data_IF_545010480988
#
_entry.id   IF_545010480988
#
_cell.length_a   1.000
_cell.length_b   1.000
_cell.length_c   1.000
_cell.angle_alpha   90.00
_cell.angle_beta   90.00
_cell.angle_gamma   90.00
#
_symmetry.space_group_name_H-M   'P 1'
#
loop_
_entity.id
_entity.type
_entity.pdbx_description
1 polymer ?
#
# COMPACT_ATOMS: atom_id res chain seq x y z
N UNK A 1 41.65 21.09 16.73
CA UNK A 1 40.52 21.92 16.50
C UNK A 1 39.00 20.95 16.04
N UNK A 2 38.08 21.47 17.04
CA UNK A 2 36.95 20.52 17.05
C UNK A 2 35.85 21.33 16.38
N UNK A 3 35.83 20.92 15.24
CA UNK A 3 34.60 21.55 14.37
C UNK A 3 33.41 21.47 15.05
N UNK A 4 32.69 22.60 15.30
CA UNK A 4 31.66 23.29 16.09
C UNK A 4 30.65 22.69 15.05
N UNK A 5 29.94 21.58 15.30
CA UNK A 5 28.57 21.33 14.34
C UNK A 5 27.45 22.48 15.05
N UNK A 6 26.78 22.79 13.96
CA UNK A 6 26.16 23.64 14.44
C UNK A 6 24.90 22.67 14.72
N UNK A 7 23.92 23.14 15.95
CA UNK A 7 22.74 22.12 16.57
C UNK A 7 21.87 22.06 15.33
N UNK A 8 21.74 22.92 14.05
CA UNK A 8 20.75 22.65 13.06
C UNK A 8 21.02 21.14 12.27
N UNK A 9 22.64 20.75 12.10
CA UNK A 9 23.13 19.72 11.91
C UNK A 9 22.71 18.75 12.24
N UNK A 10 22.50 18.48 13.66
CA UNK A 10 22.36 17.19 14.53
C UNK A 10 20.75 17.23 14.19
N UNK A 11 19.93 17.99 13.75
CA UNK A 11 18.28 17.38 13.90
C UNK A 11 18.11 16.96 12.45
N UNK A 12 18.95 17.38 11.44
CA UNK A 12 18.85 17.24 10.18
C UNK A 12 18.76 15.61 9.67
N UNK A 13 20.08 15.35 10.13
CA UNK A 13 20.65 13.73 9.71
C UNK A 13 20.47 13.20 11.53
N UNK A 14 19.60 11.46 11.09
CA UNK A 14 19.78 10.58 12.29
C UNK A 14 20.92 10.35 12.78
N UNK A 15 20.95 10.28 14.45
CA UNK A 15 21.94 10.06 14.54
C UNK A 15 22.48 7.89 14.76
N UNK A 16 23.44 7.67 14.00
CA UNK A 16 23.21 6.19 13.79
C UNK A 16 23.63 5.23 15.01
N UNK A 17 22.39 5.25 15.81
CA UNK A 17 22.56 4.62 17.25
C UNK A 17 23.32 3.27 16.88
N UNK A 18 24.48 3.34 17.66
CA UNK A 18 25.25 2.02 17.71
C UNK A 18 26.45 1.75 16.92
N UNK A 19 27.07 2.63 16.14
CA UNK A 19 28.04 2.57 15.53
C UNK A 19 28.44 4.11 15.14
N UNK A 20 29.98 4.34 15.10
CA UNK A 20 30.59 5.50 14.28
C UNK A 20 30.15 6.54 13.89
N UNK A 21 28.59 6.99 14.35
CA UNK A 21 27.95 8.17 14.37
C UNK A 21 28.30 8.81 12.43
N UNK A 22 28.20 7.91 11.44
CA UNK A 22 27.86 8.51 10.03
C UNK A 22 26.39 8.39 9.76
N UNK A 23 26.12 9.72 8.87
CA UNK A 23 24.86 9.58 8.66
C UNK A 23 24.83 9.64 6.95
N UNK A 24 23.60 8.96 6.53
CA UNK A 24 23.35 9.21 5.10
C UNK A 24 24.07 10.56 4.41
N UNK A 25 24.63 10.21 3.08
CA UNK A 25 24.58 11.35 2.04
C UNK A 25 23.76 12.22 2.37
N UNK A 26 24.07 13.54 2.28
CA UNK A 26 23.11 14.51 2.30
C UNK A 26 22.98 15.04 0.91
N UNK A 27 23.63 15.01 0.04
CA UNK A 27 22.93 14.68 -1.90
C UNK A 27 22.00 13.53 -1.71
N UNK A 28 22.11 12.53 -0.81
CA UNK A 28 21.44 11.20 -1.16
C UNK A 28 19.68 11.48 -0.45
N UNK A 29 19.53 12.34 0.82
CA UNK A 29 18.49 13.23 0.97
C UNK A 29 17.72 14.51 0.84
N UNK A 30 18.69 14.73 0.23
CA UNK A 30 17.92 16.06 -0.72
C UNK A 30 17.87 15.53 -2.19
N UNK A 31 18.21 14.73 -2.81
CA UNK A 31 17.35 13.69 -4.28
C UNK A 31 16.21 12.84 -3.44
N UNK A 32 16.15 12.34 -2.04
CA UNK A 32 14.79 12.01 -1.97
C UNK A 32 13.51 13.13 -1.52
N UNK A 33 14.27 13.98 -0.83
CA UNK A 33 13.59 15.17 -0.40
C UNK A 33 12.40 15.51 -1.79
N UNK A 34 13.89 15.94 -2.85
CA UNK A 34 12.80 17.00 -4.06
C UNK A 34 11.91 15.75 -4.80
N UNK A 35 12.05 14.05 -4.66
CA UNK A 35 11.77 13.72 -5.48
C UNK A 35 9.58 13.32 -4.11
N UNK A 36 10.13 13.51 -3.27
CA UNK A 36 8.85 13.69 -2.34
C UNK A 36 8.13 14.92 -2.59
N UNK A 37 9.13 16.02 -2.94
CA UNK A 37 8.23 17.42 -2.98
C UNK A 37 7.23 17.24 -4.22
N UNK A 38 8.30 16.82 -5.47
CA UNK A 38 7.70 16.45 -6.68
C UNK A 38 5.99 15.37 -6.86
N UNK A 39 6.64 14.24 -5.77
CA UNK A 39 5.25 13.54 -5.89
C UNK A 39 4.16 14.17 -5.03
N UNK A 40 4.17 14.81 -4.00
CA UNK A 40 3.15 15.41 -2.94
C UNK A 40 2.48 16.78 -4.20
N UNK A 41 3.01 17.37 -5.04
CA UNK A 41 2.55 18.35 -6.18
C UNK A 41 1.71 17.67 -7.39
N UNK A 42 2.07 16.53 -7.45
CA UNK A 42 1.38 15.51 -8.76
C UNK A 42 0.56 15.02 -7.96
N UNK A 43 0.25 14.22 -6.99
CA UNK A 43 -0.42 13.48 -6.03
C UNK A 43 -1.35 14.97 -5.59
N UNK A 44 -1.47 16.18 -5.46
CA UNK A 44 -2.30 17.23 -4.47
C UNK A 44 -3.15 17.90 -6.50
N UNK A 45 -2.28 18.18 -7.02
CA UNK A 45 -2.65 18.23 -8.69
C UNK A 45 -4.20 17.17 -8.87
N UNK A 46 -3.76 16.16 -8.10
CA UNK A 46 -4.75 15.67 -9.31
C UNK A 46 -6.10 15.31 -8.26
N UNK A 47 -5.56 15.24 -6.46
CA UNK A 47 -6.70 15.31 -5.86
C UNK A 47 -8.02 16.84 -6.26
N UNK A 48 -6.78 17.58 -6.21
CA UNK A 48 -7.95 18.90 -6.50
C UNK A 48 -8.69 18.96 -8.14
N UNK A 49 -8.01 18.56 -8.99
CA UNK A 49 -8.67 18.24 -10.37
C UNK A 49 -9.79 17.29 -9.61
N UNK A 50 -9.72 16.25 -9.27
CA UNK A 50 -11.01 15.50 -8.31
C UNK A 50 -12.19 16.27 -7.91
N UNK A 51 -11.85 17.58 -6.94
CA UNK A 51 -12.52 17.92 -6.08
C UNK A 51 -12.93 19.28 -6.79
N UNK A 52 -12.21 19.77 -7.70
CA UNK A 52 -12.88 21.04 -9.13
C UNK A 52 -14.21 20.25 -9.61
N UNK A 53 -13.66 18.64 -10.18
CA UNK A 53 -14.56 18.72 -11.16
C UNK A 53 -15.71 17.21 -10.50
N UNK A 54 -15.93 17.12 -9.37
CA UNK A 54 -16.88 16.40 -8.28
C UNK A 54 -18.32 15.96 -8.79
N UNK A 55 -18.31 15.26 -10.08
CA UNK A 55 -19.54 15.34 -10.85
C UNK A 55 -20.21 13.89 -10.30
N UNK A 56 -19.37 12.96 -9.51
CA UNK A 56 -19.99 11.94 -9.10
C UNK A 56 -19.60 11.74 -7.65
N UNK A 57 -20.43 12.60 -6.53
CA UNK A 57 -19.85 12.19 -5.22
C UNK A 57 -19.42 10.74 -4.45
N UNK A 58 -20.14 9.68 -5.08
CA UNK A 58 -20.18 8.32 -4.90
C UNK A 58 -18.89 7.18 -5.10
N UNK A 59 -18.56 7.82 -6.26
CA UNK A 59 -17.44 7.19 -6.88
C UNK A 59 -16.10 8.05 -6.85
N UNK A 60 -16.17 9.38 -6.52
CA UNK A 60 -14.85 10.43 -6.38
C UNK A 60 -14.44 10.33 -4.75
N UNK A 61 -15.44 10.23 -4.10
CA UNK A 61 -14.52 10.23 -2.90
C UNK A 61 -13.67 9.20 -2.62
N UNK A 62 -13.95 7.95 -2.97
CA UNK A 62 -13.05 6.57 -2.85
C UNK A 62 -11.68 6.92 -3.42
N UNK A 63 -11.73 7.53 -4.51
CA UNK A 63 -10.89 8.09 -5.66
C UNK A 63 -9.99 9.13 -4.80
N UNK A 64 -10.49 9.85 -4.33
CA UNK A 64 -9.66 10.49 -3.77
C UNK A 64 -8.79 10.21 -2.21
N UNK A 65 -9.27 9.34 -1.96
CA UNK A 65 -8.47 8.68 -0.73
C UNK A 65 -7.49 7.61 -1.27
N UNK A 66 -7.87 7.45 -2.19
CA UNK A 66 -6.65 6.17 -3.41
C UNK A 66 -5.54 7.12 -3.73
N UNK A 67 -5.46 8.15 -4.11
CA UNK A 67 -4.71 9.18 -4.48
C UNK A 67 -3.79 9.86 -3.97
N UNK A 68 -4.66 9.57 -2.04
CA UNK A 68 -3.34 10.11 -1.09
C UNK A 68 -2.09 9.31 -0.73
N UNK A 69 -2.47 7.90 -1.43
CA UNK A 69 -1.86 6.34 -1.20
C UNK A 69 0.16 7.08 -1.40
N UNK A 70 0.42 7.52 -2.98
CA UNK A 70 1.89 7.91 -2.66
C UNK A 70 2.47 8.97 -2.52
N UNK A 71 1.70 9.94 -2.29
CA UNK A 71 1.50 11.10 -1.22
C UNK A 71 2.20 10.55 0.15
N UNK A 72 1.28 9.62 0.70
CA UNK A 72 1.71 9.40 2.21
C UNK A 72 2.71 8.39 2.39
N UNK A 73 2.94 7.36 1.69
CA UNK A 73 4.14 6.84 1.40
C UNK A 73 5.28 7.66 1.11
N UNK A 74 4.98 8.49 0.06
CA UNK A 74 6.66 9.44 0.10
C UNK A 74 7.12 9.94 1.12
N UNK A 75 6.14 10.95 1.67
CA UNK A 75 6.35 11.71 2.57
C UNK A 75 7.02 10.82 4.23
N UNK A 76 6.38 9.76 4.35
CA UNK A 76 6.24 8.61 5.18
C UNK A 76 7.54 8.30 5.52
N UNK A 77 8.33 7.38 3.96
CA UNK A 77 9.57 6.86 3.90
C UNK A 77 10.59 8.69 3.82
N UNK A 78 10.33 9.59 3.69
CA UNK A 78 11.45 10.72 3.80
C UNK A 78 11.32 10.56 5.17
N UNK A 79 9.91 11.14 6.19
CA UNK A 79 10.34 11.06 7.72
C UNK A 79 11.10 10.59 8.31
N UNK A 80 10.81 8.96 7.44
CA UNK A 80 11.93 7.78 8.61
C UNK A 80 13.07 7.58 7.96
N UNK A 81 13.88 8.58 7.09
CA UNK A 81 14.87 8.88 7.20
C UNK A 81 15.43 9.80 7.25
N UNK A 82 14.89 10.86 8.01
CA UNK A 82 15.48 11.94 8.91
C UNK A 82 15.51 11.12 10.52
N UNK A 83 14.34 10.74 10.58
CA UNK A 83 14.29 10.01 12.33
C UNK A 83 13.82 8.66 12.54
N UNK A 84 14.61 7.90 12.67
CA UNK A 84 14.45 6.65 13.27
C UNK A 84 13.56 6.21 13.97
N UNK A 85 13.32 7.14 15.09
CA UNK A 85 12.81 7.25 16.57
C UNK A 85 10.89 7.20 15.80
N UNK A 86 10.92 8.10 14.77
CA UNK A 86 9.63 8.24 14.19
C UNK A 86 9.31 7.09 12.88
N UNK A 87 10.34 6.58 12.60
CA UNK A 87 10.09 5.52 11.66
C UNK A 87 8.80 4.28 11.84
N UNK A 88 8.71 3.90 13.23
CA UNK A 88 8.33 2.95 13.48
C UNK A 88 6.74 3.32 13.79
N UNK A 89 6.35 4.65 14.41
CA UNK A 89 4.84 5.11 13.95
C UNK A 89 4.47 5.59 12.89
N UNK A 90 5.49 5.98 11.72
CA UNK A 90 4.96 6.29 10.25
C UNK A 90 4.63 5.13 9.79
N UNK A 91 5.74 4.35 9.90
CA UNK A 91 5.29 2.74 9.19
C UNK A 91 4.16 2.26 9.35
N UNK A 92 3.83 2.16 11.07
CA UNK A 92 2.46 1.75 11.46
C UNK A 92 1.00 2.38 10.84
N UNK A 93 1.69 3.66 10.47
CA UNK A 93 0.14 4.54 10.40
C UNK A 93 0.07 4.58 8.70
N UNK A 94 1.09 4.51 7.79
CA UNK A 94 1.33 3.79 6.15
C UNK A 94 0.60 2.70 6.35
N UNK A 95 1.02 1.34 6.90
CA UNK A 95 0.31 0.32 7.43
C UNK A 95 -0.88 0.08 7.18
N UNK A 96 -1.21 1.14 7.99
CA UNK A 96 -3.12 1.20 8.38
C UNK A 96 -3.50 1.83 7.25
N UNK A 97 -3.25 2.20 6.68
CA UNK A 97 -3.66 3.59 5.47
C UNK A 97 -3.86 2.26 4.45
N UNK A 98 -2.94 1.43 4.32
CA UNK A 98 -2.60 0.40 3.02
C UNK A 98 -3.91 -0.59 3.18
N UNK A 99 -3.81 -1.15 4.40
CA UNK A 99 -5.59 -1.87 4.18
C UNK A 99 -6.72 -1.00 4.61
N UNK A 100 -7.14 0.60 4.86
CA UNK A 100 -7.86 1.58 4.38
C UNK A 100 -8.14 1.81 2.43
N UNK A 101 -6.62 1.49 2.06
CA UNK A 101 -6.97 2.28 0.36
C UNK A 101 -7.21 0.54 -0.39
N UNK A 102 -7.07 -0.68 0.19
CA UNK A 102 -7.68 -2.00 0.01
C UNK A 102 -9.29 -1.78 0.03
N UNK A 103 -9.69 -1.00 1.05
CA UNK A 103 -11.48 -1.10 2.02
C UNK A 103 -11.70 -0.08 0.48
N UNK A 104 -11.48 1.10 0.41
CA UNK A 104 -11.51 1.78 -0.75
C UNK A 104 -11.81 1.32 -2.00
N UNK A 105 -10.90 0.74 -2.44
CA UNK A 105 -10.97 0.25 -4.09
C UNK A 105 -11.68 -1.26 -4.06
N UNK A 106 -11.92 -1.98 -3.41
CA UNK A 106 -13.09 -2.42 -3.25
C UNK A 106 -14.14 -1.85 -3.51
N UNK A 107 -14.67 -1.10 -2.73
CA UNK A 107 -15.67 -0.33 -2.81
C UNK A 107 -15.90 0.48 -3.74
N UNK A 108 -15.07 0.97 -4.38
CA UNK A 108 -14.84 1.49 -5.48
C UNK A 108 -15.41 0.71 -7.06
N UNK A 109 -15.49 -0.35 -6.81
CA UNK A 109 -15.66 -1.49 -7.61
C UNK A 109 -17.05 -1.87 -7.60
N UNK A 110 -17.83 -1.71 -6.09
CA UNK A 110 -19.21 -2.30 -5.93
C UNK A 110 -20.08 -1.11 -6.74
N UNK A 111 -19.31 -0.09 -6.54
CA UNK A 111 -20.35 1.41 -7.04
C UNK A 111 -20.48 1.55 -8.09
N UNK A 112 -19.16 1.03 -8.75
CA UNK A 112 -19.37 1.18 -10.28
C UNK A 112 -20.32 0.28 -10.80
N UNK A 113 -20.23 -1.05 -10.29
CA UNK A 113 -21.42 -1.48 -10.36
C UNK A 113 -22.82 -1.07 -10.06
N UNK A 114 -22.93 0.14 -9.71
CA UNK A 114 -24.04 0.48 -8.96
C UNK A 114 -24.64 0.29 -7.49
N UNK A 115 -23.85 0.02 -7.05
CA UNK A 115 -24.18 -1.08 -5.47
C UNK A 115 -24.47 -2.51 -5.26
N UNK A 116 -24.07 -3.00 -3.93
CA UNK A 116 -24.08 -3.97 -4.04
C UNK A 116 -25.72 -5.00 -4.75
N UNK A 117 -26.89 -4.37 -4.07
CA UNK A 117 -27.78 -4.79 -4.30
C UNK A 117 -28.25 -5.19 -6.58
N UNK A 118 -27.90 -3.62 -7.10
CA UNK A 118 -28.10 -3.54 -8.31
C UNK A 118 -26.90 -4.89 -9.23
N UNK A 119 -25.98 -5.29 -8.29
CA UNK A 119 -24.93 -5.84 -8.70
C UNK A 119 -24.99 -7.64 -8.84
N UNK A 120 -25.99 -7.75 -7.31
CA UNK A 120 -26.42 -8.90 -7.56
C UNK A 120 -27.74 -9.36 -8.25
N UNK A 121 -28.48 -8.56 -8.84
CA UNK A 121 -29.94 -8.63 -9.65
C UNK A 121 -28.88 -8.93 -11.33
N UNK A 122 -28.14 -8.34 -11.79
CA UNK A 122 -27.27 -8.90 -13.15
C UNK A 122 -26.48 -9.69 -12.77
N UNK A 123 -26.05 -10.46 -12.07
CA UNK A 123 -24.98 -11.22 -11.50
C UNK A 123 -26.20 -13.15 -11.58
N UNK A 124 -27.61 -12.89 -11.53
CA UNK A 124 -28.67 -13.74 -11.43
C UNK A 124 -28.59 -14.24 -12.47
N UNK A 125 -28.46 -15.70 -12.91
CA UNK A 125 -28.36 -16.58 -13.76
C UNK A 125 -27.10 -17.02 -14.69
N UNK A 126 -26.39 -16.33 -14.02
CA UNK A 126 -24.84 -16.79 -14.73
C UNK A 126 -24.11 -17.75 -14.21
N UNK A 127 -23.06 -18.54 -14.94
CA UNK A 127 -22.41 -19.73 -14.71
C UNK A 127 -21.75 -19.52 -13.49
N UNK A 128 -21.61 -20.03 -12.77
CA UNK A 128 -20.37 -20.24 -11.64
C UNK A 128 -18.87 -20.50 -11.99
N UNK A 129 -18.33 -19.32 -12.01
CA UNK A 129 -16.57 -19.49 -12.06
C UNK A 129 -15.69 -20.09 -11.27
N UNK A 130 -14.70 -20.88 -12.05
CA UNK A 130 -14.01 -21.71 -11.18
C UNK A 130 -12.55 -20.24 -10.53
N UNK A 131 -12.10 -21.23 -9.29
CA UNK A 131 -11.39 -20.77 -8.71
C UNK A 131 -9.86 -20.32 -9.71
N UNK A 132 -9.10 -19.45 -9.32
CA UNK A 132 -7.66 -19.39 -9.68
C UNK A 132 -6.86 -20.74 -9.26
N UNK A 133 -5.82 -21.36 -10.06
CA UNK A 133 -4.69 -22.04 -9.35
C UNK A 133 -3.90 -21.34 -7.97
N UNK A 134 -3.90 -22.79 -7.78
CA UNK A 134 -4.28 -24.17 -7.52
C UNK A 134 -5.46 -24.60 -6.85
N UNK A 135 -5.97 -23.09 -6.21
CA UNK A 135 -7.46 -23.75 -5.45
C UNK A 135 -8.25 -24.49 -6.45
N UNK A 136 -8.64 -23.96 -7.44
CA UNK A 136 -9.86 -24.97 -8.31
C UNK A 136 -9.98 -26.29 -8.35
N UNK A 137 -8.30 -26.87 -7.80
CA UNK A 137 -8.66 -28.41 -7.81
C UNK A 137 -9.08 -28.61 -6.13
N UNK A 138 -9.17 -27.76 -5.35
CA UNK A 138 -9.42 -28.24 -4.19
C UNK A 138 -11.18 -27.91 -3.79
N UNK A 139 -11.85 -26.54 -4.40
CA UNK A 139 -12.42 -25.58 -4.22
C UNK A 139 -13.58 -25.86 -5.12
N UNK A 140 -15.00 -25.73 -5.10
CA UNK A 140 -15.96 -25.76 -6.17
C UNK A 140 -16.29 -24.53 -6.71
N UNK A 141 -16.51 -24.16 -7.89
CA UNK A 141 -17.00 -23.01 -8.72
C UNK A 141 -17.74 -22.22 -7.87
N UNK A 142 -17.23 -20.86 -7.76
CA UNK A 142 -17.80 -19.76 -6.99
C UNK A 142 -18.81 -19.18 -7.80
N UNK A 143 -19.86 -19.51 -6.89
CA UNK A 143 -21.05 -18.63 -7.62
C UNK A 143 -21.28 -17.64 -7.04
N UNK A 144 -21.34 -16.23 -7.68
CA UNK A 144 -21.72 -14.69 -7.16
C UNK A 144 -23.00 -14.43 -7.00
N UNK A 145 -23.50 -14.92 -7.96
CA UNK A 145 -25.43 -14.98 -8.07
C UNK A 145 -26.27 -15.33 -6.63
N UNK A 146 -25.27 -16.09 -5.62
CA UNK A 146 -25.44 -16.60 -4.38
C UNK A 146 -25.06 -15.35 -3.24
N UNK A 147 -26.00 -15.04 -2.70
CA UNK A 147 -25.96 -13.55 -1.52
C UNK A 147 -24.67 -13.98 -0.35
N UNK A 148 -24.81 -15.40 -0.54
CA UNK A 148 -23.80 -15.76 0.84
C UNK A 148 -22.32 -15.85 0.07
N UNK A 149 -22.34 -16.53 -1.21
CA UNK A 149 -21.00 -16.61 -1.54
C UNK A 149 -20.57 -15.14 -1.99
N UNK A 150 -20.99 -14.07 -2.27
CA UNK A 150 -21.17 -12.67 -2.38
C UNK A 150 -20.50 -12.12 -0.67
N UNK A 151 -20.88 -12.12 0.10
CA UNK A 151 -21.15 -11.70 1.51
C UNK A 151 -19.61 -12.45 2.17
N UNK A 152 -19.60 -13.68 1.90
CA UNK A 152 -18.22 -14.42 1.86
C UNK A 152 -16.92 -13.66 1.64
N UNK A 153 -17.16 -13.40 0.06
CA UNK A 153 -16.43 -12.91 -0.86
C UNK A 153 -15.69 -11.47 -0.40
N UNK A 154 -17.00 -10.84 0.18
CA UNK A 154 -16.51 -9.41 0.67
C UNK A 154 -16.16 -9.70 2.31
N UNK A 155 -16.41 -10.40 3.27
CA UNK A 155 -15.58 -10.69 4.40
C UNK A 155 -13.90 -10.88 4.21
N UNK A 156 -13.93 -11.92 3.76
CA UNK A 156 -12.60 -12.18 2.65
C UNK A 156 -11.64 -10.81 2.69
N UNK A 157 -12.06 -10.24 1.56
CA UNK A 157 -11.37 -8.80 1.50
C UNK A 157 -11.46 -8.20 2.88
N UNK A 158 -12.26 -8.02 3.29
CA UNK A 158 -12.47 -6.83 4.56
C UNK A 158 -11.76 -7.34 6.00
N UNK A 159 -11.63 -8.91 5.75
CA UNK A 159 -10.58 -9.48 7.04
C UNK A 159 -9.29 -9.04 7.48
N UNK A 160 -8.92 -8.29 6.34
CA UNK A 160 -7.43 -7.84 6.34
C UNK A 160 -7.48 -6.48 6.85
N UNK A 161 -8.67 -5.40 6.30
CA UNK A 161 -8.65 -4.32 6.89
C UNK A 161 -8.92 -4.07 8.03
N UNK A 162 -9.76 -5.47 8.88
CA UNK A 162 -9.86 -5.68 10.50
C UNK A 162 -8.37 -6.25 11.00
N UNK A 163 -7.58 -6.85 10.54
CA UNK A 163 -6.94 -7.77 10.55
C UNK A 163 -5.61 -6.65 11.08
N UNK A 164 -5.14 -5.73 10.40
CA UNK A 164 -4.28 -5.06 10.46
C UNK A 164 -4.35 -4.18 11.38
N UNK A 165 -5.32 -3.36 11.86
CA UNK A 165 -4.82 -2.62 13.26
C UNK A 165 -4.57 -3.74 14.04
N UNK A 166 -4.97 -4.60 14.67
CA UNK A 166 -5.01 -5.58 15.52
C UNK A 166 -3.45 -6.10 15.89
N UNK A 167 -3.16 -6.55 14.58
CA UNK A 167 -1.69 -7.01 14.57
C UNK A 167 -0.84 -5.79 15.04
N UNK A 168 -1.33 -4.66 14.70
CA UNK A 168 -0.50 -3.11 14.75
C UNK A 168 -0.21 -2.98 16.19
N UNK A 169 -1.87 -2.79 17.14
CA UNK A 169 -1.73 -3.11 18.77
C UNK A 169 -1.14 -3.84 18.79
N UNK A 170 -1.17 -5.37 18.92
CA UNK A 170 -0.37 -6.69 19.56
C UNK A 170 1.41 -6.59 19.19
N UNK A 171 1.39 -5.56 17.73
CA UNK A 171 3.04 -5.48 18.16
C UNK A 171 3.46 -4.57 19.02
N UNK A 172 2.77 -3.57 19.29
CA UNK A 172 3.25 -2.63 20.19
C UNK A 172 3.26 -3.31 21.82
N UNK A 173 2.18 -4.09 22.10
CA UNK A 173 1.90 -4.59 23.04
C UNK A 173 3.39 -5.65 23.44
N UNK A 174 3.81 -6.61 22.47
CA UNK A 174 4.28 -7.59 22.28
C UNK A 174 6.06 -7.15 22.28
N UNK A 175 6.34 -5.69 21.95
CA UNK A 175 7.34 -4.85 21.92
C UNK A 175 7.70 -4.47 23.61
N UNK A 176 6.37 -3.95 23.85
CA UNK A 176 6.36 -3.32 25.68
C UNK A 176 7.01 -4.84 26.47
N UNK A 177 6.44 -5.80 26.15
CA UNK A 177 6.56 -6.88 27.23
C UNK A 177 8.38 -7.54 26.88
N UNK A 178 8.65 -7.23 25.92
CA UNK A 178 9.81 -7.41 25.27
C UNK A 178 10.21 -8.94 24.87
N UNK A 179 8.96 -9.51 24.15
CA UNK A 179 8.50 -10.73 22.78
C UNK A 179 8.72 -10.54 22.02
N UNK A 180 9.28 -9.50 21.56
CA UNK A 180 9.00 -8.97 20.11
C UNK A 180 10.41 -8.78 19.65
N UNK A 181 11.13 -9.48 18.41
CA UNK A 181 12.76 -9.14 18.24
C UNK A 181 12.09 -9.11 16.77
N UNK A 182 12.61 -8.00 16.17
CA UNK A 182 12.44 -7.91 15.14
C UNK A 182 13.38 -8.68 14.06
N UNK A 183 13.09 -9.10 12.85
CA UNK A 183 13.98 -9.92 12.04
C UNK A 183 14.29 -11.50 12.40
N UNK A 184 13.95 -11.56 13.47
CA UNK A 184 14.26 -13.42 13.89
C UNK A 184 13.28 -13.87 14.27
N UNK A 185 13.24 -15.28 12.98
CA UNK A 185 12.49 -15.92 12.68
C UNK A 185 12.06 -16.90 13.87
N UNK A 186 11.97 -17.03 15.09
CA UNK A 186 11.73 -18.08 16.08
C UNK A 186 10.13 -18.41 16.34
N UNK A 187 10.07 -19.32 16.79
CA UNK A 187 8.48 -20.17 17.16
C UNK A 187 8.37 -19.24 18.61
N UNK A 188 8.90 -19.10 19.15
CA UNK A 188 8.92 -18.07 20.61
C UNK A 188 8.76 -16.88 20.33
N UNK A 189 9.28 -16.16 19.15
CA UNK A 189 9.16 -14.92 19.06
C UNK A 189 7.75 -14.32 18.41
N UNK A 190 7.26 -13.14 18.87
CA UNK A 190 6.05 -12.72 18.65
C UNK A 190 5.99 -12.16 16.98
N UNK A 191 7.10 -11.70 16.52
CA UNK A 191 7.22 -11.29 15.38
C UNK A 191 6.97 -12.28 14.23
N UNK A 192 7.40 -13.69 14.45
CA UNK A 192 7.37 -14.54 13.26
C UNK A 192 5.40 -14.98 13.27
N UNK A 193 4.55 -15.20 14.38
CA UNK A 193 3.51 -15.23 14.35
C UNK A 193 2.63 -13.61 13.97
N UNK A 194 3.17 -12.86 13.77
CA UNK A 194 2.55 -11.55 13.41
C UNK A 194 2.79 -11.80 11.86
N UNK A 195 4.36 -12.01 11.42
CA UNK A 195 4.48 -11.91 9.64
C UNK A 195 3.62 -12.71 9.21
N UNK A 196 3.21 -14.02 9.93
CA UNK A 196 2.56 -14.97 9.51
C UNK A 196 1.39 -14.28 8.79
N UNK A 197 0.38 -14.32 10.13
CA UNK A 197 -0.77 -13.54 9.95
C UNK A 197 -0.82 -12.66 9.23
N UNK A 198 -0.07 -11.94 9.29
CA UNK A 198 -0.29 -10.44 8.14
C UNK A 198 0.07 -11.26 6.85
N UNK A 199 1.01 -11.81 6.66
CA UNK A 199 1.20 -12.44 5.01
C UNK A 199 -0.19 -13.27 4.69
N UNK A 200 -0.90 -14.22 5.38
CA UNK A 200 -1.88 -15.06 5.40
C UNK A 200 -3.33 -14.24 5.06
N UNK A 201 -3.58 -12.90 5.47
CA UNK A 201 -4.41 -12.56 5.50
C UNK A 201 -4.40 -11.23 4.37
N UNK A 202 -3.45 -10.94 4.08
CA UNK A 202 -3.06 -10.20 2.40
C UNK A 202 -3.34 -11.14 1.64
N UNK A 203 -2.44 -12.48 1.60
CA UNK A 203 -2.98 -13.07 0.37
C UNK A 203 -5.27 -13.73 0.53
N UNK A 204 -5.69 -13.72 1.72
CA UNK A 204 -6.49 -13.78 1.41
C UNK A 204 -7.49 -13.31 0.86
N UNK A 205 -7.18 -12.07 1.45
CA UNK A 205 -7.85 -10.54 0.71
C UNK A 205 -7.59 -10.14 -0.82
N UNK A 206 -6.74 -10.20 -1.61
CA UNK A 206 -5.65 -10.31 -2.60
C UNK A 206 -6.42 -11.24 -3.39
N UNK A 207 -6.77 -12.47 -2.89
CA UNK A 207 -7.34 -13.73 -3.54
C UNK A 207 -8.66 -13.69 -4.17
N UNK A 208 -9.59 -12.61 -2.62
CA UNK A 208 -10.83 -12.56 -3.08
C UNK A 208 -11.20 -11.66 -3.92
N UNK A 209 -10.22 -10.54 -3.27
CA UNK A 209 -10.44 -9.07 -4.64
C UNK A 209 -9.94 -9.63 -6.16
N UNK A 210 -8.88 -10.66 -6.34
CA UNK A 210 -8.94 -10.72 -7.85
C UNK A 210 -9.92 -11.85 -8.26
N UNK A 211 -11.13 -12.67 -7.57
CA UNK A 211 -11.70 -13.24 -7.68
C UNK A 211 -13.22 -12.15 -8.20
N UNK A 212 -13.17 -11.38 -7.38
CA UNK A 212 -14.34 -10.45 -7.61
C UNK A 212 -14.46 -9.68 -9.14
N UNK A 213 -12.69 -9.28 -9.18
CA UNK A 213 -12.46 -8.61 -10.90
C UNK A 213 -12.92 -9.93 -11.64
N UNK A 214 -12.43 -10.97 -11.38
CA UNK A 214 -12.36 -12.15 -12.60
C UNK A 214 -13.51 -12.41 -12.71
N UNK A 215 -14.45 -12.23 -11.67
CA UNK A 215 -15.97 -12.60 -11.80
C UNK A 215 -16.80 -11.59 -12.90
N UNK A 216 -16.13 -10.35 -12.12
CA UNK A 216 -17.36 -9.14 -12.67
C UNK A 216 -16.54 -8.20 -14.17
N UNK A 217 -15.43 -9.03 -14.69
CA UNK A 217 -14.42 -8.36 -15.54
C UNK A 217 -15.12 -7.98 -16.75
N UNK A 218 -15.97 -8.72 -17.49
CA UNK A 218 -17.16 -8.12 -18.39
C UNK A 218 -17.75 -6.74 -18.27
N UNK A 219 -18.21 -6.34 -17.00
CA UNK A 219 -19.26 -5.20 -16.18
C UNK A 219 -18.17 -4.08 -15.85
N UNK A 220 -16.74 -4.49 -15.17
CA UNK A 220 -15.75 -3.63 -14.85
C UNK A 220 -14.73 -3.22 -15.90
N UNK A 221 -15.18 -3.74 -17.22
CA UNK A 221 -14.50 -3.50 -18.25
C UNK A 221 -14.40 -1.54 -18.96
N UNK A 222 -15.39 -1.36 -18.85
CA UNK A 222 -15.54 0.40 -19.35
C UNK A 222 -14.82 1.14 -18.34
N UNK A 223 -14.56 0.28 -17.03
CA UNK A 223 -14.20 1.77 -16.15
C UNK A 223 -12.39 1.07 -16.15
N UNK A 224 -12.13 0.80 -16.88
CA UNK A 224 -10.56 0.36 -17.14
C UNK A 224 -10.07 -0.07 -15.63
N UNK A 225 -10.64 -0.70 -14.68
CA UNK A 225 -10.13 -1.46 -13.51
C UNK A 225 -8.99 -2.20 -13.56
N UNK A 226 -8.55 -2.82 -14.32
CA UNK A 226 -6.84 -3.24 -14.52
C UNK A 226 -6.55 -2.33 -14.60
N UNK A 227 -6.13 -1.37 -14.93
CA UNK A 227 -5.07 -0.55 -14.65
C UNK A 227 -5.41 0.62 -13.53
N UNK A 228 -6.08 0.85 -12.87
CA UNK A 228 -6.16 1.30 -11.16
C UNK A 228 -6.25 0.27 -10.29
N UNK A 229 -6.53 -1.19 -10.62
CA UNK A 229 -5.64 -2.60 -9.77
C UNK A 229 -4.11 -2.39 -9.52
N UNK A 230 -3.61 -2.52 -11.33
CA UNK A 230 -2.07 -2.81 -10.97
C UNK A 230 -1.39 -1.08 -10.49
N UNK A 231 -2.25 -0.01 -10.16
CA UNK A 231 -1.42 0.99 -9.70
C UNK A 231 -1.56 0.89 -8.03
N UNK A 232 -2.76 0.69 -7.92
CA UNK A 232 -3.01 0.53 -6.04
C UNK A 232 -2.65 -0.94 -5.30
N UNK A 233 -2.29 -1.99 -6.61
CA UNK A 233 -1.49 -3.31 -5.98
C UNK A 233 -0.03 -2.86 -6.37
N UNK A 234 0.30 -2.19 -7.33
CA UNK A 234 1.55 -1.97 -7.74
C UNK A 234 2.36 -1.52 -6.46
N UNK A 235 2.04 -0.23 -6.12
CA UNK A 235 2.74 0.07 -4.68
C UNK A 235 3.03 -0.72 -3.43
N UNK A 236 2.14 -1.32 -3.60
CA UNK A 236 2.06 -2.50 -2.24
C UNK A 236 2.89 -3.55 -2.68
N UNK A 237 2.86 -4.10 -3.56
CA UNK A 237 3.83 -5.56 -4.55
C UNK A 237 5.17 -5.24 -4.52
N UNK A 238 5.59 -3.56 -5.17
CA UNK A 238 6.92 -3.53 -5.08
C UNK A 238 7.42 -2.72 -3.82
N UNK A 239 6.44 -2.19 -2.36
CA UNK A 239 7.31 -2.06 -1.09
C UNK A 239 8.00 -3.07 -1.00
N UNK A 240 6.73 -4.41 -0.85
CA UNK A 240 7.02 -5.61 -0.22
C UNK A 240 7.80 -6.76 -0.73
N UNK A 241 8.05 -7.08 -2.11
CA UNK A 241 9.13 -7.53 -2.59
C UNK A 241 10.93 -6.77 -2.44
N UNK A 242 10.93 -5.40 -2.71
CA UNK A 242 11.74 -4.69 -2.52
C UNK A 242 12.54 -4.95 -0.81
N UNK A 243 11.58 -4.41 0.02
CA UNK A 243 11.76 -5.62 1.57
C UNK A 243 12.22 -6.33 1.28
N UNK A 244 11.57 -7.30 1.25
CA UNK A 244 12.20 -9.04 1.09
C UNK A 244 13.60 -8.72 0.23
N UNK A 245 13.80 -8.48 -1.00
CA UNK A 245 15.06 -8.91 -1.51
C UNK A 245 15.80 -7.52 -0.90
N UNK A 246 15.72 -6.88 -0.59
CA UNK A 246 16.88 -5.82 -0.03
C UNK A 246 16.99 -6.28 1.44
N UNK A 247 16.18 -7.31 2.57
CA UNK A 247 16.67 -7.92 3.68
C UNK A 247 16.83 -9.13 2.80
N UNK A 248 16.94 -9.92 2.32
CA UNK A 248 17.91 -11.25 1.69
C UNK A 248 19.80 -10.96 1.27
N UNK A 249 19.84 -9.78 0.72
CA UNK A 249 20.66 -9.18 0.05
C UNK A 249 21.61 -8.58 1.71
N UNK A 250 21.12 -7.76 2.22
CA UNK A 250 21.74 -7.41 3.23
C UNK A 250 22.10 -9.28 4.25
N UNK A 251 21.49 -10.20 4.58
CA UNK A 251 21.58 -11.40 4.73
C UNK A 251 22.88 -11.98 4.49
N UNK A 252 22.75 -11.89 3.26
CA UNK A 252 24.02 -12.43 2.48
C UNK A 252 25.19 -11.72 2.25
N UNK A 253 25.37 -10.05 3.09
CA UNK A 253 26.47 -9.37 3.18
C UNK A 253 26.90 -9.28 2.06
N UNK A 254 26.11 -8.86 1.13
CA UNK A 254 25.94 -8.22 -0.44
C UNK A 254 26.78 -6.81 -0.12
N UNK A 255 25.64 -5.91 0.74
CA UNK A 255 25.10 -4.79 0.94
C UNK A 255 25.90 -3.87 2.08
N UNK A 256 26.55 -5.19 3.13
CA UNK A 256 27.44 -4.46 4.33
C UNK A 256 28.73 -4.03 3.85
N UNK A 257 28.76 -4.52 2.56
CA UNK A 257 30.45 -4.22 1.93
C UNK A 257 30.92 -2.13 1.25
N UNK A 258 28.91 -1.65 1.24
CA UNK A 258 29.12 -0.87 0.80
C UNK A 258 29.15 0.30 1.56
N UNK A 259 28.54 0.10 2.64
CA UNK A 259 28.92 1.03 4.20
C UNK A 259 29.31 0.74 5.02
N UNK A 260 30.16 -0.29 5.60
CA UNK A 260 31.03 -0.80 6.36
C UNK A 260 31.09 -0.12 7.99
N UNK A 261 30.02 0.52 8.27
CA UNK A 261 29.92 1.26 9.16
C UNK A 261 28.30 1.15 9.95
N UNK A 262 27.78 0.53 9.06
CA UNK A 262 26.09 0.74 9.51
C UNK A 262 26.14 -0.66 10.27
N UNK A 263 24.62 -0.27 10.88
CA UNK A 263 24.18 -1.57 11.66
C UNK A 263 23.14 -2.40 9.99
N UNK A 264 22.80 -3.32 10.22
CA UNK A 264 22.10 -3.89 9.04
C UNK A 264 21.00 -3.68 8.88
N UNK A 265 20.43 -3.85 10.18
CA UNK A 265 18.73 -3.41 10.08
C UNK A 265 18.35 -2.13 9.51
N UNK A 266 19.55 -1.05 10.06
CA UNK A 266 19.57 0.26 9.75
C UNK A 266 19.28 0.67 8.19
N UNK A 267 20.39 -0.29 7.93
CA UNK A 267 20.66 -0.30 5.99
C UNK A 267 19.63 -0.44 5.73
N UNK A 268 18.94 -1.66 5.81
CA UNK A 268 18.17 -2.43 5.26
C UNK A 268 16.63 -1.43 4.85
N UNK A 269 16.41 -0.94 6.13
CA UNK A 269 15.14 0.35 6.01
C UNK A 269 15.46 1.08 5.74
N UNK A 270 16.66 1.77 5.59
CA UNK A 270 17.30 3.05 4.84
C UNK A 270 16.97 3.04 3.55
N UNK A 271 17.55 1.97 2.69
CA UNK A 271 17.90 1.68 1.81
C UNK A 271 16.20 1.21 0.85
N UNK A 272 15.50 0.76 1.63
CA UNK A 272 13.83 0.67 1.09
C UNK A 272 13.13 2.08 1.75
N UNK A 273 13.49 2.87 1.95
CA UNK A 273 13.09 4.00 2.38
C UNK A 273 13.06 4.75 1.11
N UNK A 274 14.91 5.07 0.85
CA UNK A 274 15.28 5.48 -0.04
C UNK A 274 14.72 5.10 -1.90
N UNK A 275 14.25 4.09 -2.14
CA UNK A 275 13.80 3.24 -3.22
C UNK A 275 12.17 3.96 -3.24
N UNK A 276 11.74 3.50 -2.20
CA UNK A 276 9.82 4.37 -2.03
C UNK A 276 9.95 5.59 -2.12
N UNK A 277 11.05 6.67 -1.92
CA UNK A 277 11.09 7.88 -2.13
C UNK A 277 11.13 7.96 -3.86
N UNK A 278 12.23 7.47 -4.43
CA UNK A 278 12.72 7.42 -5.80
C UNK A 278 11.39 7.17 -6.99
N UNK A 279 10.72 5.76 -6.31
CA UNK A 279 9.50 5.27 -6.88
C UNK A 279 7.91 5.94 -7.11
N UNK A 280 7.72 6.67 -6.31
CA UNK A 280 6.61 7.51 -5.81
C UNK A 280 6.39 8.38 -6.65
N UNK A 281 7.06 9.32 -7.32
CA UNK A 281 6.67 9.94 -8.53
C UNK A 281 6.31 9.29 -9.65
N UNK A 282 6.69 8.06 -10.23
CA UNK A 282 6.40 7.42 -10.89
C UNK A 282 4.66 6.85 -10.52
N UNK A 283 4.37 6.26 -9.42
CA UNK A 283 3.13 5.61 -9.10
C UNK A 283 2.47 7.12 -8.86
N UNK A 284 3.23 8.23 -8.69
CA UNK A 284 2.06 8.93 -8.36
C UNK A 284 1.81 9.96 -10.04
N UNK A 285 2.49 9.99 -10.86
CA UNK A 285 2.03 9.82 -12.39
C UNK A 285 1.43 8.44 -13.13
N UNK A 286 1.26 7.29 -12.89
CA UNK A 286 0.37 6.33 -12.92
C UNK A 286 -0.81 6.62 -12.77
N UNK A 287 -0.98 6.97 -11.28
CA UNK A 287 -2.24 7.09 -10.59
C UNK A 287 -3.04 8.38 -11.23
N UNK A 288 -2.51 9.53 -11.49
CA UNK A 288 -3.01 10.34 -12.60
C UNK A 288 -3.94 10.02 -13.90
N UNK A 289 -3.52 9.04 -14.39
CA UNK A 289 -3.71 8.45 -15.58
C UNK A 289 -4.87 7.42 -15.39
N UNK A 290 -4.61 6.53 -14.19
CA UNK A 290 -5.26 5.64 -13.74
C UNK A 290 -6.47 5.68 -13.55
N UNK A 291 -6.76 7.15 -12.46
CA UNK A 291 -7.89 7.44 -11.88
C UNK A 291 -8.50 9.13 -12.45
N UNK A 292 -8.55 9.14 -13.92
CA UNK A 292 -8.71 10.48 -14.41
C UNK A 292 -9.95 11.02 -14.06
N UNK A 293 -10.02 12.24 -14.01
CA UNK A 293 -10.69 13.22 -13.56
C UNK A 293 -12.24 12.99 -14.93
N UNK A 294 -11.43 13.03 -16.14
CA UNK A 294 -12.18 12.67 -17.35
C UNK A 294 -13.38 11.36 -17.29
N UNK A 295 -12.80 10.39 -16.54
CA UNK A 295 -14.04 9.23 -16.55
C UNK A 295 -15.08 9.27 -15.84
N UNK A 296 -15.28 10.57 -15.03
CA UNK A 296 -16.76 10.79 -14.70
C UNK A 296 -16.91 11.99 -15.33
N UNK A 297 -16.52 13.06 -16.41
CA UNK A 297 -17.10 13.87 -17.32
C UNK A 297 -17.92 13.19 -18.03
N UNK A 298 -17.56 12.16 -19.15
CA UNK A 298 -17.42 11.56 -20.18
C UNK A 298 -19.34 11.06 -20.19
N UNK A 299 -19.42 10.81 -19.43
CA UNK A 299 -21.19 9.88 -18.93
C UNK A 299 -22.15 11.45 -18.16
N UNK A 300 -21.37 12.66 -17.88
CA UNK A 300 -22.50 13.28 -17.24
C UNK A 300 -22.76 14.13 -18.82
N UNK A 301 -22.55 14.59 -19.81
CA UNK A 301 -22.30 14.75 -20.70
C UNK A 301 -23.46 14.00 -21.93
N UNK A 302 -23.50 12.69 -21.57
CA UNK A 302 -24.36 12.06 -22.67
C UNK A 302 -25.94 11.95 -22.19
N UNK A 303 -26.13 11.78 -20.55
CA UNK A 303 -27.31 12.57 -20.02
C UNK A 303 -28.11 13.47 -19.97
N UNK A 304 -27.27 14.59 -20.59
CA UNK A 304 -27.71 15.64 -20.91
C UNK A 304 -28.77 16.41 -22.74
N UNK A 305 -28.13 14.93 -23.46
CA UNK A 305 -28.16 15.01 -24.70
C UNK A 305 -28.70 13.20 -25.28
N UNK A 306 -29.65 13.74 -24.26
CA UNK A 306 -30.93 12.38 -24.51
C UNK A 306 -32.26 12.71 -24.00
#
# INVERSE_FOLDING_TARGET
MAEASSPLYTFMVPPVDGGSGRSLPISLLALCTLATIFTTIVSLYSIILQLKNYYKPSLQRYVVRILIMPLLYAVASTISLFSLQLAEMIDLMRDLYEAFVIYCFFSLLVEYLSGEGAMLMHLRGRPPKPHLFPLNVILYPMDLSDPYTFLSLKRGILQYVQIKPVLAVTTVLLKMYGKYEDGHLHLGNGYTWTVIIYNFSVFVALYYLTMFWICLSKELAPFRVASKFICVKGVIFFSFWQGLFISILVAMGLVTHIGGVYDDTYLSTALQDILICLEMPIFAIAHIYAFSHLDYMTESCLLYTS
#
